data_IF_247992115948
#
_entry.id   IF_247992115948
#
_cell.length_a   1.000
_cell.length_b   1.000
_cell.length_c   1.000
_cell.angle_alpha   90.00
_cell.angle_beta   90.00
_cell.angle_gamma   90.00
#
_symmetry.space_group_name_H-M   'P 1'
#
loop_
_entity.id
_entity.type
_entity.pdbx_description
1 polymer ?
#
# COMPACT_ATOMS: atom_id res chain seq x y z
N UNK A 1 4.88 5.56 9.30
CA UNK A 1 4.64 6.72 8.60
C UNK A 1 2.81 7.02 8.66
N UNK A 2 2.99 8.56 9.32
CA UNK A 2 1.30 8.71 8.92
C UNK A 2 1.28 9.56 7.70
N UNK A 3 0.04 9.54 6.85
CA UNK A 3 -0.35 9.73 5.63
C UNK A 3 -1.73 10.26 5.41
N UNK A 4 -1.88 11.22 4.92
CA UNK A 4 -3.60 11.40 4.31
C UNK A 4 -4.20 10.31 3.99
N UNK A 5 -5.42 10.56 4.41
CA UNK A 5 -6.24 9.52 3.37
C UNK A 5 -7.03 10.12 2.29
N UNK A 6 -6.42 9.13 1.32
CA UNK A 6 -6.50 9.26 -0.46
C UNK A 6 -5.26 9.40 -0.73
N UNK A 7 -3.91 9.36 -0.07
CA UNK A 7 -2.88 9.10 -0.63
C UNK A 7 -2.98 7.91 -1.05
N UNK A 8 -1.73 7.64 -2.52
CA UNK A 8 -1.62 6.53 -2.86
C UNK A 8 -0.72 5.60 -3.01
N UNK A 9 -0.55 4.03 -3.03
CA UNK A 9 0.47 3.73 -2.68
C UNK A 9 1.36 3.85 -3.15
N UNK A 10 1.90 4.55 -4.41
CA UNK A 10 2.92 4.72 -4.74
C UNK A 10 3.92 5.65 -4.58
N UNK A 11 2.53 6.81 -4.06
CA UNK A 11 3.38 8.23 -3.47
C UNK A 11 4.09 7.63 -2.15
N UNK A 12 3.35 7.02 -1.14
CA UNK A 12 3.92 5.97 -0.41
C UNK A 12 4.97 4.99 0.06
N UNK A 13 5.11 4.74 -1.39
CA UNK A 13 6.44 3.32 -1.20
C UNK A 13 7.22 4.08 -2.08
N UNK A 14 7.17 5.16 -2.95
CA UNK A 14 8.24 5.20 -3.96
C UNK A 14 8.52 6.79 -3.14
N UNK A 15 7.89 7.12 -2.79
CA UNK A 15 8.28 9.56 -2.56
C UNK A 15 8.48 9.36 -1.02
N UNK A 16 7.75 8.38 -0.33
CA UNK A 16 7.90 8.58 1.26
C UNK A 16 8.56 7.28 1.28
N UNK A 17 9.03 6.46 0.86
CA UNK A 17 9.65 4.98 1.34
C UNK A 17 10.69 4.91 0.33
N UNK A 18 11.25 6.17 -0.26
CA UNK A 18 12.33 5.79 -0.90
C UNK A 18 12.67 4.74 -2.00
N UNK A 19 11.44 3.52 -2.64
CA UNK A 19 11.39 2.69 -2.86
C UNK A 19 11.69 1.70 -3.01
N UNK A 20 11.96 0.81 -4.21
CA UNK A 20 12.50 -0.82 -3.49
C UNK A 20 13.99 -0.68 -3.35
N UNK A 21 14.40 -1.14 -2.37
CA UNK A 21 15.70 -1.45 -2.37
C UNK A 21 16.63 -2.19 -3.60
N UNK A 22 17.51 -1.78 -3.81
CA UNK A 22 18.78 -2.26 -4.72
C UNK A 22 17.57 -1.76 -5.95
N UNK A 23 16.93 -0.98 -6.20
CA UNK A 23 16.46 -0.56 -7.65
C UNK A 23 15.63 -1.67 -8.12
N UNK A 24 14.68 -2.14 -7.48
CA UNK A 24 14.21 -4.12 -7.92
C UNK A 24 12.34 -3.41 -8.04
N UNK A 25 12.52 -4.23 -9.10
CA UNK A 25 10.49 -3.85 -9.52
C UNK A 25 10.16 -4.29 -7.97
N UNK A 26 8.89 -3.61 -7.47
CA UNK A 26 7.55 -3.59 -6.94
C UNK A 26 6.92 -4.82 -7.31
N UNK A 27 7.24 -5.61 -6.44
CA UNK A 27 5.93 -7.14 -6.57
C UNK A 27 4.86 -7.29 -5.99
N UNK A 28 4.92 -6.59 -4.43
CA UNK A 28 3.71 -6.31 -4.17
C UNK A 28 3.63 -5.76 -2.77
N UNK A 29 2.77 -5.22 -1.68
CA UNK A 29 2.69 -5.15 -0.60
C UNK A 29 1.99 -5.65 0.24
N UNK A 30 2.48 -6.40 1.31
CA UNK A 30 0.81 -6.54 2.54
C UNK A 30 0.58 -5.32 2.87
N UNK A 31 -0.63 -5.16 2.78
CA UNK A 31 -1.02 -3.87 3.96
C UNK A 31 -1.97 -4.80 5.13
N UNK A 32 -2.55 -4.19 6.35
CA UNK A 32 -3.22 -4.61 7.15
C UNK A 32 -2.87 -6.13 7.99
N UNK A 33 -1.25 -5.93 8.50
CA UNK A 33 -1.25 -7.19 8.81
C UNK A 33 -1.24 -8.55 8.47
N UNK A 34 -0.41 -9.53 8.98
CA UNK A 34 -0.65 -10.83 8.48
C UNK A 34 -1.64 -11.47 8.12
N UNK A 35 -3.16 -11.09 8.34
CA UNK A 35 -4.28 -10.79 7.75
C UNK A 35 -4.78 -9.95 6.55
N UNK A 36 -3.96 -9.27 6.49
CA UNK A 36 -4.47 -8.46 5.02
C UNK A 36 -3.86 -9.22 3.83
N UNK A 37 -4.64 -8.91 2.60
CA UNK A 37 -4.06 -8.68 1.07
C UNK A 37 -3.30 -8.49 0.91
N UNK A 38 -2.45 -9.17 -0.43
CA UNK A 38 -1.18 -8.52 -0.85
C UNK A 38 -2.03 -7.90 -2.29
N UNK A 39 -1.58 -7.01 -2.10
CA UNK A 39 -1.57 -5.45 -3.07
C UNK A 39 -0.74 -5.44 -4.15
N UNK A 40 -0.54 -5.86 -5.48
CA UNK A 40 -0.09 -5.55 -6.66
C UNK A 40 0.48 -4.46 -7.36
N UNK A 41 1.38 -4.32 -8.41
CA UNK A 41 1.10 -3.09 -8.58
C UNK A 41 -0.04 -2.37 -9.53
N UNK A 42 -0.87 -3.37 -10.30
CA UNK A 42 -2.00 -2.40 -10.58
C UNK A 42 -2.74 -1.92 -9.74
N UNK A 43 -2.58 -2.23 -8.41
CA UNK A 43 -3.55 -1.15 -7.92
C UNK A 43 -2.99 0.08 -6.68
N UNK A 44 -1.15 0.35 -7.18
CA UNK A 44 -0.29 0.86 -6.72
C UNK A 44 -1.07 2.68 -6.91
N UNK A 45 -1.96 2.61 -8.01
CA UNK A 45 -2.41 3.99 -7.79
C UNK A 45 -3.53 4.36 -7.66
N UNK A 46 -4.77 3.10 -7.06
CA UNK A 46 -5.71 3.05 -6.19
C UNK A 46 -5.00 4.66 -5.16
N UNK A 47 -5.80 5.40 -4.44
CA UNK A 47 -5.86 5.89 -3.19
C UNK A 47 -6.34 4.92 -2.19
N UNK A 48 -5.51 4.93 -1.24
CA UNK A 48 -5.73 4.19 0.44
C UNK A 48 -6.58 4.82 0.80
N UNK A 49 -8.24 4.21 0.70
CA UNK A 49 -8.93 4.96 1.84
C UNK A 49 -9.77 3.44 2.18
N UNK A 50 -10.22 3.89 3.50
CA UNK A 50 -11.00 2.78 4.32
C UNK A 50 -11.60 1.95 3.65
N UNK A 51 -12.78 1.80 2.53
CA UNK A 51 -13.00 0.81 1.60
C UNK A 51 -12.62 0.66 0.08
N UNK A 52 -11.07 1.35 -0.14
CA UNK A 52 -10.35 0.71 -1.20
C UNK A 52 -9.50 -0.53 -0.60
N UNK A 53 -9.29 -0.84 0.54
CA UNK A 53 -8.05 -1.56 1.30
C UNK A 53 -9.52 -3.04 1.38
N UNK A 54 -10.53 -2.73 1.86
CA UNK A 54 -11.81 -3.90 2.07
C UNK A 54 -11.91 -4.20 0.74
N UNK A 55 -12.21 -3.58 0.07
CA UNK A 55 -12.17 -4.18 -1.65
C UNK A 55 -11.03 -4.48 -2.69
N UNK A 56 -9.67 -4.72 -2.05
CA UNK A 56 -8.53 -5.28 -2.32
C UNK A 56 -8.26 -6.46 -1.63
N UNK A 57 -9.23 -6.76 -0.53
CA UNK A 57 -9.21 -8.48 0.44
C UNK A 57 -8.52 -7.87 1.16
N UNK A 58 -8.00 -6.32 1.57
CA UNK A 58 -7.03 -5.99 2.24
C UNK A 58 -7.92 -5.21 3.61
N UNK A 59 -7.32 -5.42 5.10
CA UNK A 59 -7.76 -4.75 6.00
C UNK A 59 -6.67 -3.32 6.75
N UNK A 60 -7.80 -2.56 6.42
CA UNK A 60 -6.89 -1.43 7.06
C UNK A 60 -6.97 -1.73 8.73
N UNK A 61 -5.33 -2.44 8.79
CA UNK A 61 -4.66 -2.81 9.93
C UNK A 61 -4.16 -1.78 11.01
N UNK A 62 -3.54 -2.12 11.82
CA UNK A 62 -2.47 -0.86 12.43
C UNK A 62 -1.92 0.15 11.45
N UNK A 63 -2.13 -0.17 10.43
CA UNK A 63 -1.05 0.96 9.34
C UNK A 63 0.62 0.47 9.42
N UNK A 64 0.16 -1.34 9.25
CA UNK A 64 1.77 -1.85 8.97
C UNK A 64 2.07 -1.97 7.66
#
# INVERSE_FOLDING_TARGET
VEVPMGTTLREIIFEIGGGIKNGKKFKGVQTGGPSGGIISEKELDTPIDYGALVRMGSMMGSGG
#
